data_IF_300355619580
#
_entry.id   IF_300355619580
#
_cell.length_a   1.000
_cell.length_b   1.000
_cell.length_c   1.000
_cell.angle_alpha   90.00
_cell.angle_beta   90.00
_cell.angle_gamma   90.00
#
_symmetry.space_group_name_H-M   'P 1'
#
loop_
_entity.id
_entity.type
_entity.pdbx_description
1 polymer ?
#
# COMPACT_ATOMS: atom_id res chain seq x y z
N UNK A 1 -11.89 5.72 -19.22
CA UNK A 1 -10.49 4.82 -18.32
C UNK A 1 -9.04 5.62 -18.43
N UNK A 2 -8.76 5.93 -16.99
CA UNK A 2 -7.48 6.92 -16.59
C UNK A 2 -6.94 6.35 -15.11
N UNK A 3 -6.35 5.65 -15.47
CA UNK A 3 -4.98 5.50 -14.37
C UNK A 3 -5.15 6.40 -13.30
N UNK A 4 -6.19 6.21 -12.52
CA UNK A 4 -5.78 7.51 -11.28
C UNK A 4 -5.57 6.82 -10.13
N UNK A 5 -4.99 5.56 -9.83
CA UNK A 5 -4.29 4.95 -8.34
C UNK A 5 -2.45 5.15 -8.58
N UNK A 6 -2.40 5.95 -7.49
CA UNK A 6 -0.70 6.43 -7.43
C UNK A 6 -0.50 4.92 -6.75
N UNK A 7 1.04 4.81 -7.11
CA UNK A 7 2.15 4.39 -6.23
C UNK A 7 2.54 4.24 -5.23
N UNK A 8 3.02 4.19 -4.11
CA UNK A 8 2.90 2.98 -3.75
C UNK A 8 1.37 2.01 -2.92
N UNK A 9 1.65 2.83 -2.87
CA UNK A 9 -0.69 2.18 -2.17
C UNK A 9 -1.21 1.18 -3.24
N UNK A 10 -1.07 1.42 -4.10
CA UNK A 10 -1.85 0.75 -5.64
C UNK A 10 -1.38 -0.44 -5.26
N UNK A 11 0.23 -0.62 -5.86
CA UNK A 11 0.96 -2.31 -5.38
C UNK A 11 0.79 -3.14 -4.14
N UNK A 12 0.43 -2.69 -2.87
CA UNK A 12 0.46 -2.81 -1.70
C UNK A 12 -0.31 -3.30 -1.25
N UNK A 13 -1.79 -2.30 -1.87
CA UNK A 13 -3.23 -2.73 -1.65
C UNK A 13 -3.67 -4.01 -2.66
N UNK A 14 -2.83 -4.24 -3.95
CA UNK A 14 -3.10 -4.93 -4.58
C UNK A 14 -2.32 -6.62 -4.26
N UNK A 15 -1.14 -6.46 -3.62
CA UNK A 15 -0.50 -7.75 -2.80
C UNK A 15 -1.57 -8.20 -1.29
N UNK A 16 -2.29 -7.39 -1.22
CA UNK A 16 -3.01 -7.58 0.00
C UNK A 16 -4.64 -7.88 -0.19
N UNK A 17 -5.02 -7.30 -0.74
CA UNK A 17 -6.41 -7.14 -1.42
C UNK A 17 -7.21 -5.83 -0.45
N UNK A 18 -8.08 -5.27 -0.97
CA UNK A 18 -8.46 -4.04 -0.11
C UNK A 18 -9.12 -4.29 1.20
N UNK A 19 -9.97 -5.59 1.14
CA UNK A 19 -11.21 -5.72 1.74
C UNK A 19 -10.15 -5.63 3.36
N UNK A 20 -8.98 -6.88 2.84
CA UNK A 20 -8.18 -7.30 4.01
C UNK A 20 -7.36 -6.08 4.33
N UNK A 21 -6.50 -5.09 4.00
CA UNK A 21 -6.61 -4.27 4.54
C UNK A 21 -7.35 -3.04 5.18
N UNK A 22 -8.44 -3.13 5.22
CA UNK A 22 -9.62 -2.65 5.59
C UNK A 22 -9.66 -3.21 7.14
N UNK A 23 -9.49 -4.64 7.45
CA UNK A 23 -9.49 -5.63 8.60
C UNK A 23 -8.73 -4.92 9.27
N UNK A 24 -7.54 -5.39 9.17
CA UNK A 24 -6.08 -5.28 9.27
C UNK A 24 -5.84 -4.05 10.17
N UNK A 25 -6.50 -2.55 9.01
CA UNK A 25 -6.47 -0.99 10.12
C UNK A 25 -7.12 -1.16 10.36
N UNK A 26 -8.63 -1.58 10.75
CA UNK A 26 -9.65 -1.28 11.04
C UNK A 26 -10.33 0.30 10.51
N UNK A 27 -9.67 0.33 9.43
CA UNK A 27 -9.94 1.87 8.75
C UNK A 27 -10.99 1.42 7.51
N UNK A 28 -12.06 1.67 7.31
CA UNK A 28 -13.27 1.89 6.02
C UNK A 28 -12.98 1.79 4.75
N UNK A 29 -13.44 0.63 3.96
CA UNK A 29 -12.35 0.72 2.91
C UNK A 29 -12.50 1.81 2.17
N UNK A 30 -13.56 2.09 1.83
CA UNK A 30 -13.40 4.18 1.83
C UNK A 30 -12.39 4.67 1.33
N UNK A 31 -11.60 4.65 2.60
CA UNK A 31 -10.38 5.21 3.21
C UNK A 31 -9.44 5.11 2.59
N UNK A 32 -9.80 3.50 2.76
CA UNK A 32 -8.35 2.83 2.34
C UNK A 32 -7.97 2.93 0.79
N UNK A 33 -9.39 2.89 -0.14
CA UNK A 33 -9.19 3.00 -1.42
C UNK A 33 -8.65 4.64 -1.98
N UNK A 34 -9.14 5.29 -1.02
CA UNK A 34 -8.67 6.84 -1.19
C UNK A 34 -7.18 7.20 -1.02
N UNK A 35 -6.31 6.11 -0.42
CA UNK A 35 -4.72 5.92 -0.64
C UNK A 35 -4.33 6.01 -1.87
N UNK A 36 -4.99 5.72 -2.63
CA UNK A 36 -4.33 5.46 -3.95
C UNK A 36 -4.80 6.20 -4.80
N UNK A 37 -5.39 7.66 -4.54
CA UNK A 37 -5.52 8.58 -5.11
C UNK A 37 -4.49 10.04 -5.13
N UNK A 38 -4.30 10.78 -5.73
CA UNK A 38 -3.60 12.27 -5.75
C UNK A 38 -4.58 12.89 -5.06
N UNK A 39 -3.98 13.83 -3.70
CA UNK A 39 -4.13 14.62 -2.65
C UNK A 39 -4.84 15.75 -3.32
N UNK A 40 -5.11 15.83 -4.48
CA UNK A 40 -5.94 16.96 -5.27
C UNK A 40 -7.25 16.37 -4.74
N UNK A 41 -7.44 15.08 -5.15
CA UNK A 41 -8.79 14.29 -5.11
C UNK A 41 -9.10 13.83 -3.51
N UNK A 42 -8.68 14.49 -2.70
CA UNK A 42 -8.54 13.48 -0.81
C UNK A 42 -7.97 12.52 -0.57
N UNK A 43 -7.15 12.21 -1.49
CA UNK A 43 -6.16 11.08 -1.53
C UNK A 43 -4.50 11.19 -0.60
N UNK A 44 -3.94 10.43 -0.48
CA UNK A 44 -3.04 10.48 0.30
C UNK A 44 -1.68 10.49 -0.82
N UNK A 45 -1.84 11.02 -2.01
CA UNK A 45 -0.54 10.93 -3.38
C UNK A 45 -0.25 9.62 -3.46
N UNK A 46 -0.86 8.43 -2.77
CA UNK A 46 -0.34 7.08 -3.36
C UNK A 46 0.30 6.04 -2.13
N UNK A 47 0.64 7.37 -1.07
CA UNK A 47 1.29 6.71 0.24
C UNK A 47 0.04 6.22 1.22
N UNK A 48 0.79 4.90 1.18
CA UNK A 48 0.59 4.02 3.12
C UNK A 48 0.40 5.32 4.12
N UNK A 49 -0.61 5.81 5.10
CA UNK A 49 -0.29 6.66 6.06
C UNK A 49 0.73 5.56 7.08
N UNK A 50 1.45 6.12 7.61
CA UNK A 50 2.63 5.81 8.53
C UNK A 50 2.31 5.31 9.70
N UNK A 51 1.41 5.81 10.20
CA UNK A 51 0.49 4.54 11.39
C UNK A 51 -0.23 3.28 10.79
N UNK A 52 -0.16 3.27 9.82
CA UNK A 52 -0.87 1.49 8.93
C UNK A 52 0.24 0.69 8.46
N UNK A 53 1.21 1.32 8.46
CA UNK A 53 2.49 0.35 7.21
C UNK A 53 3.01 -0.61 8.69
N UNK A 54 3.46 -0.43 9.90
CA UNK A 54 4.04 -1.28 10.37
C UNK A 54 2.36 -2.71 10.68
N UNK A 55 1.72 -2.35 11.05
CA UNK A 55 0.37 -3.25 11.47
C UNK A 55 0.66 -3.92 9.89
N UNK A 56 0.23 -4.01 8.67
CA UNK A 56 0.48 -3.92 7.45
C UNK A 56 1.74 -5.64 7.32
N UNK A 57 2.56 -4.87 7.60
CA UNK A 57 3.95 -5.66 7.42
C UNK A 57 4.18 -6.16 8.58
N UNK A 58 3.57 -6.86 9.29
CA UNK A 58 3.86 -7.76 10.83
C UNK A 58 2.48 -8.40 10.06
N UNK A 59 1.26 -8.57 9.71
CA UNK A 59 0.08 -9.17 9.09
C UNK A 59 0.97 -10.06 7.47
N UNK A 60 1.68 -9.19 6.86
CA UNK A 60 2.08 -9.82 5.70
C UNK A 60 3.06 -10.64 6.19
N UNK A 61 4.09 -10.36 6.99
CA UNK A 61 5.14 -11.56 7.61
C UNK A 61 4.97 -12.81 8.25
N UNK A 62 3.15 -12.68 8.71
CA UNK A 62 2.66 -13.45 9.49
C UNK A 62 1.69 -14.47 8.22
N UNK A 63 1.60 -13.72 7.20
CA UNK A 63 1.02 -14.96 6.25
C UNK A 63 1.43 -14.67 5.24
N UNK A 64 3.20 -14.65 5.41
CA UNK A 64 3.72 -15.26 4.19
C UNK A 64 3.57 -14.17 3.13
N UNK A 65 3.23 -13.47 3.07
CA UNK A 65 3.50 -12.39 1.84
C UNK A 65 4.74 -11.34 1.83
N UNK A 66 5.30 -11.04 0.30
CA UNK A 66 6.43 -10.41 0.17
C UNK A 66 6.35 -9.14 0.12
N UNK A 67 5.98 -8.53 1.28
CA UNK A 67 5.94 -7.24 1.37
C UNK A 67 7.03 -6.20 2.22
N UNK A 68 8.06 -5.80 1.62
CA UNK A 68 8.88 -5.05 2.56
C UNK A 68 8.73 -3.47 3.07
N UNK A 69 9.23 -3.15 3.99
CA UNK A 69 9.27 -1.94 4.33
C UNK A 69 9.39 -0.31 3.35
N UNK A 70 10.77 -1.29 2.04
CA UNK A 70 10.85 -0.18 1.20
C UNK A 70 9.35 0.02 -0.02
N UNK A 71 9.03 -1.17 -0.05
CA UNK A 71 7.43 -1.12 -0.74
C UNK A 71 7.01 0.11 -0.41
N UNK A 72 6.65 0.76 0.89
CA UNK A 72 5.98 1.88 1.26
C UNK A 72 6.30 3.12 0.85
N UNK A 73 7.72 3.56 -0.14
CA UNK A 73 8.29 4.49 -0.23
C UNK A 73 8.00 4.76 -2.03
N UNK A 74 8.32 6.15 -2.37
CA UNK A 74 7.85 6.00 -4.03
C UNK A 74 9.55 6.05 -4.34
N UNK A 75 9.18 5.46 -6.03
CA UNK A 75 10.87 4.52 -6.42
C UNK A 75 11.14 3.26 -5.70
N UNK A 76 10.64 2.50 -4.72
CA UNK A 76 11.57 1.48 -4.34
C UNK A 76 11.33 0.25 -4.98
N UNK A 77 10.22 0.65 -6.61
CA UNK A 77 10.36 -0.67 -6.96
C UNK A 77 10.60 -0.21 -9.19
N UNK A 78 11.92 0.69 -9.26
CA UNK A 78 12.29 0.59 -9.98
C UNK A 78 13.68 0.03 -9.99
N UNK A 79 13.89 -1.50 -10.08
CA UNK A 79 14.92 -1.94 -10.15
C UNK A 79 14.83 -3.37 -9.57
N UNK A 80 14.50 -4.76 -10.41
CA UNK A 80 14.92 -5.87 -9.35
C UNK A 80 16.53 -5.71 -9.92
N UNK A 81 16.92 -6.27 -8.56
CA UNK A 81 18.30 -5.99 -8.05
C UNK A 81 18.10 -6.72 -6.85
N UNK A 82 18.08 -8.00 -6.58
CA UNK A 82 18.63 -8.81 -4.89
C UNK A 82 20.03 -9.43 -5.88
N UNK A 83 20.75 -9.13 -5.29
CA UNK A 83 22.34 -9.88 -5.34
C UNK A 83 22.51 -10.47 -4.30
N UNK A 84 22.89 -11.77 -4.16
CA UNK A 84 23.54 -12.32 -3.07
C UNK A 84 24.23 -12.21 -1.72
#
# INVERSE_FOLDING_TARGET
MSDTHLDPAKSIIAKIGIEKVSEITGKHVSRVYRWMYPKERGGTGGLIPQSDAPVLLAWAQENNIELSPADFFPGANSGQGRAA
#
